data_IF_949532767853
#
_entry.id   IF_949532767853
#
_cell.length_a   1.000
_cell.length_b   1.000
_cell.length_c   1.000
_cell.angle_alpha   90.00
_cell.angle_beta   90.00
_cell.angle_gamma   90.00
#
_symmetry.space_group_name_H-M   'P 1'
#
loop_
_entity.id
_entity.type
_entity.pdbx_description
1 polymer ?
#
# COMPACT_ATOMS: atom_id res chain seq x y z
N UNK A 1 0.85 -18.94 -3.02
CA UNK A 1 0.50 -17.46 -3.49
C UNK A 1 -1.15 -17.77 -2.41
N UNK A 2 -1.51 -17.17 -1.24
CA UNK A 2 -3.01 -17.31 -0.76
C UNK A 2 -3.64 -17.19 -2.10
N UNK A 3 -4.52 -18.16 -2.40
CA UNK A 3 -5.91 -17.95 -3.51
C UNK A 3 -6.90 -16.84 -3.30
N UNK A 4 -7.03 -16.60 -1.62
CA UNK A 4 -8.19 -15.36 -1.35
C UNK A 4 -7.51 -14.31 -2.03
N UNK A 5 -6.11 -14.15 -2.33
CA UNK A 5 -5.76 -12.85 -2.70
C UNK A 5 -6.04 -12.30 -3.97
N UNK A 6 -6.03 -13.70 -4.88
CA UNK A 6 -5.98 -13.14 -6.61
C UNK A 6 -7.50 -12.96 -6.62
N UNK A 7 -8.16 -13.66 -5.96
CA UNK A 7 -10.29 -13.72 -6.12
C UNK A 7 -10.27 -12.20 -5.63
N UNK A 8 -10.24 -11.82 -4.63
CA UNK A 8 -10.07 -10.67 -4.24
C UNK A 8 -9.76 -9.37 -5.19
N UNK A 9 -8.55 -9.67 -5.56
CA UNK A 9 -8.29 -8.65 -6.81
C UNK A 9 -9.24 -8.56 -7.81
N UNK A 10 -9.77 -9.47 -8.57
CA UNK A 10 -9.98 -9.45 -9.73
C UNK A 10 -11.54 -9.18 -9.10
N UNK A 11 -12.32 -9.53 -7.98
CA UNK A 11 -13.50 -9.09 -7.66
C UNK A 11 -13.78 -7.75 -7.12
N UNK A 12 -12.75 -6.98 -6.51
CA UNK A 12 -12.62 -5.90 -6.71
C UNK A 12 -12.36 -4.60 -7.64
N UNK A 13 -11.61 -4.96 -8.76
CA UNK A 13 -11.79 -4.63 -9.91
C UNK A 13 -12.94 -4.39 -11.05
N UNK A 14 -13.54 -5.84 -11.06
CA UNK A 14 -15.17 -5.68 -11.66
C UNK A 14 -16.29 -5.36 -10.80
N UNK A 15 -15.93 -4.42 -9.81
CA UNK A 15 -17.64 -4.70 -8.44
C UNK A 15 -18.27 -5.83 -8.38
N UNK A 16 -17.29 -6.75 -7.92
CA UNK A 16 -17.78 -8.06 -7.44
C UNK A 16 -17.78 -7.99 -6.29
N UNK A 17 -17.27 -7.22 -5.05
CA UNK A 17 -17.10 -7.53 -4.05
C UNK A 17 -19.12 -7.52 -3.21
N UNK A 18 -19.02 -7.82 -2.04
CA UNK A 18 -19.89 -7.48 -1.21
C UNK A 18 -20.27 -6.39 -0.95
N UNK A 19 -20.51 -5.39 -1.61
CA UNK A 19 -21.44 -4.25 -1.63
C UNK A 19 -22.47 -4.26 -1.41
N UNK A 20 -23.35 -3.35 -0.73
CA UNK A 20 -24.52 -3.26 -0.03
C UNK A 20 -25.64 -3.49 -1.73
N UNK A 21 -24.89 -2.44 -2.81
CA UNK A 21 -25.24 -2.73 -4.19
C UNK A 21 -25.50 -3.97 -4.76
N UNK A 22 -24.22 -5.16 -4.41
CA UNK A 22 -24.41 -6.37 -5.24
C UNK A 22 -25.02 -6.89 -3.94
N UNK A 23 -25.24 -7.07 -2.35
CA UNK A 23 -26.05 -7.74 -2.09
C UNK A 23 -27.19 -7.78 -2.24
N UNK A 24 -27.87 -6.70 -2.60
CA UNK A 24 -29.46 -6.51 -3.31
C UNK A 24 -29.46 -7.02 -4.68
N UNK A 25 -28.27 -6.74 -5.38
CA UNK A 25 -29.31 -7.46 -6.86
C UNK A 25 -28.67 -8.75 -6.59
N UNK A 26 -28.25 -9.62 -5.85
CA UNK A 26 -27.87 -11.39 -5.23
C UNK A 26 -29.33 -11.85 -4.73
N UNK A 27 -30.11 -10.85 -4.45
CA UNK A 27 -31.54 -10.91 -3.37
C UNK A 27 -30.78 -11.12 -2.08
N UNK A 28 -29.45 -10.90 -1.81
CA UNK A 28 -28.88 -10.68 -0.06
C UNK A 28 -29.34 -9.70 0.51
N UNK A 29 -30.14 -9.08 0.41
CA UNK A 29 -30.52 -7.40 1.10
C UNK A 29 -31.20 -7.19 0.56
N UNK A 30 -32.16 -6.05 0.91
CA UNK A 30 -33.30 -5.40 0.71
C UNK A 30 -32.87 -3.72 -0.23
N UNK A 31 -31.96 -3.81 1.08
CA UNK A 31 -31.44 -2.07 0.79
C UNK A 31 -29.73 -2.02 0.48
N UNK A 32 -30.27 -1.13 -0.48
CA UNK A 32 -28.52 -1.13 -0.91
C UNK A 32 -27.50 0.33 -0.21
N UNK A 33 -28.41 0.80 0.91
CA UNK A 33 -27.99 2.29 1.62
C UNK A 33 -26.54 1.84 2.48
N UNK A 34 -25.87 2.45 2.86
CA UNK A 34 -24.18 3.02 3.24
C UNK A 34 -24.92 3.01 4.90
N UNK A 35 -24.40 1.78 6.04
CA UNK A 35 -25.06 1.99 7.02
C UNK A 35 -24.62 3.47 7.87
N UNK A 36 -23.49 4.37 7.20
CA UNK A 36 -22.38 5.39 7.78
C UNK A 36 -23.61 6.64 7.32
N UNK A 37 -23.67 6.84 5.99
CA UNK A 37 -23.63 8.12 5.38
C UNK A 37 -25.22 8.09 4.67
N UNK A 38 -25.98 7.07 4.70
CA UNK A 38 -27.47 6.25 4.00
C UNK A 38 -27.51 6.59 2.65
N UNK A 39 -26.26 6.94 2.11
CA UNK A 39 -26.05 7.41 0.66
C UNK A 39 -26.14 5.54 -0.15
N UNK A 40 -25.93 5.58 -1.82
CA UNK A 40 -25.82 4.53 -1.91
C UNK A 40 -24.58 3.83 -2.00
N UNK A 41 -24.29 2.70 -1.78
CA UNK A 41 -23.43 1.61 -1.00
C UNK A 41 -22.61 1.16 -2.25
N UNK A 42 -22.19 1.67 -3.47
CA UNK A 42 -20.94 0.99 -4.12
C UNK A 42 -19.94 0.50 -3.31
N UNK A 43 -19.04 -0.72 -4.54
CA UNK A 43 -17.17 -0.93 -3.37
C UNK A 43 -17.01 1.07 -4.02
N UNK A 44 -16.88 1.32 -4.63
CA UNK A 44 -16.04 2.91 -4.88
C UNK A 44 -16.63 3.85 -3.60
N UNK A 45 -18.08 3.58 -3.36
CA UNK A 45 -18.05 4.22 -2.05
C UNK A 45 -17.64 3.68 -0.70
N UNK A 46 -17.72 2.46 -0.35
CA UNK A 46 -16.47 1.97 0.72
C UNK A 46 -14.75 2.11 0.58
N UNK A 47 -14.83 2.54 -0.35
CA UNK A 47 -13.06 2.42 -0.81
C UNK A 47 -13.03 4.22 -0.41
N UNK A 48 -13.68 4.72 -1.51
CA UNK A 48 -13.53 6.04 -1.27
C UNK A 48 -14.16 7.52 -1.27
N UNK A 49 -15.20 7.37 -1.36
CA UNK A 49 -16.79 8.07 -1.68
C UNK A 49 -17.34 8.52 -0.66
N UNK A 50 -17.34 7.93 0.42
CA UNK A 50 -18.02 7.68 1.11
C UNK A 50 -17.64 9.08 2.30
N UNK A 51 -18.66 9.92 2.36
CA UNK A 51 -18.53 11.45 2.90
C UNK A 51 -18.26 11.23 4.38
N UNK A 52 -19.11 11.02 5.09
CA UNK A 52 -18.94 10.26 6.44
C UNK A 52 -17.95 9.15 7.15
N UNK A 53 -17.54 8.63 5.88
CA UNK A 53 -16.25 7.95 6.24
C UNK A 53 -14.77 8.78 6.06
N UNK A 54 -15.20 9.83 5.25
CA UNK A 54 -13.74 11.02 5.29
C UNK A 54 -13.78 11.59 6.27
N UNK A 55 -14.91 12.35 6.63
CA UNK A 55 -15.00 12.92 7.66
C UNK A 55 -14.53 12.64 9.03
N UNK A 56 -14.72 11.33 9.57
CA UNK A 56 -14.12 10.89 10.69
C UNK A 56 -12.75 9.65 10.56
N UNK A 57 -12.26 10.66 9.45
CA UNK A 57 -10.60 9.62 9.48
C UNK A 57 -10.37 8.58 8.94
N UNK A 58 -11.61 7.45 8.14
CA UNK A 58 -11.43 5.90 8.44
C UNK A 58 -10.39 5.83 7.51
N UNK A 59 -10.23 6.51 6.28
CA UNK A 59 -9.29 6.48 5.18
C UNK A 59 -7.99 6.62 5.30
N UNK A 60 -7.87 7.98 6.56
CA UNK A 60 -6.47 8.32 6.98
C UNK A 60 -5.71 6.79 8.14
N UNK A 61 -6.84 6.27 8.97
CA UNK A 61 -6.38 5.29 9.92
C UNK A 61 -6.20 3.96 8.57
N UNK A 62 -6.91 3.89 7.18
CA UNK A 62 -6.66 2.52 6.76
C UNK A 62 -5.19 2.94 6.28
N UNK A 63 -5.02 3.50 5.46
CA UNK A 63 -3.62 4.25 4.87
C UNK A 63 -2.45 4.25 5.92
N UNK A 64 -2.85 4.51 7.23
CA UNK A 64 -1.75 4.79 7.86
C UNK A 64 -1.31 3.14 8.30
N UNK A 65 -2.27 2.21 8.81
CA UNK A 65 -2.31 0.66 8.89
C UNK A 65 -1.56 0.24 7.72
N UNK A 66 -1.70 0.47 6.67
CA UNK A 66 -0.87 0.28 5.23
C UNK A 66 0.75 0.54 5.78
N UNK A 67 0.48 1.44 5.74
CA UNK A 67 1.98 2.51 5.69
C UNK A 67 3.04 2.13 7.01
N UNK A 68 2.15 1.66 8.26
CA UNK A 68 3.05 0.84 9.15
C UNK A 68 3.47 -0.29 8.85
N UNK A 69 2.80 -0.99 8.43
CA UNK A 69 2.85 -2.44 8.12
C UNK A 69 4.06 -2.40 7.04
N UNK A 70 4.27 -1.57 5.95
CA UNK A 70 5.56 -1.17 5.25
C UNK A 70 6.35 -0.93 5.73
N UNK A 71 6.63 0.03 7.13
CA UNK A 71 7.43 0.56 7.32
C UNK A 71 8.00 -0.61 8.72
N UNK A 72 7.42 -1.28 8.86
CA UNK A 72 7.90 -2.42 10.16
C UNK A 72 8.83 -3.61 9.11
N UNK A 73 8.09 -3.76 7.91
CA UNK A 73 8.82 -4.56 7.26
C UNK A 73 10.34 -3.96 6.54
N UNK A 74 10.46 -2.72 6.29
CA UNK A 74 11.24 -2.00 5.79
C UNK A 74 12.30 -1.99 6.86
N UNK A 75 12.14 -1.22 8.07
CA UNK A 75 12.69 -1.66 9.57
C UNK A 75 13.74 -2.67 9.32
N UNK A 76 12.77 -4.01 9.55
CA UNK A 76 13.36 -4.96 9.32
C UNK A 76 14.09 -5.65 9.21
N UNK A 77 13.90 -5.46 8.08
CA UNK A 77 14.95 -5.44 6.21
C UNK A 77 16.77 -4.98 6.69
N UNK A 78 16.43 -3.31 7.38
CA UNK A 78 17.79 -2.37 7.46
C UNK A 78 18.46 -3.20 8.68
N UNK A 79 17.82 -4.09 9.74
CA UNK A 79 18.55 -4.14 10.71
C UNK A 79 19.08 -5.94 9.94
N UNK A 80 18.76 -6.53 8.85
CA UNK A 80 19.40 -8.08 8.43
C UNK A 80 20.85 -7.33 8.13
N UNK A 81 21.54 -8.93 8.66
CA UNK A 81 22.93 -8.49 8.52
C UNK A 81 23.36 -8.39 6.95
N UNK A 82 22.72 -9.44 5.62
CA UNK A 82 23.13 -9.20 4.76
C UNK A 82 22.81 -7.45 4.17
N UNK A 83 21.77 -6.99 4.87
CA UNK A 83 21.56 -5.44 4.06
C UNK A 83 22.86 -4.57 4.79
N UNK A 84 23.30 -4.96 5.98
CA UNK A 84 24.65 -4.11 6.50
C UNK A 84 25.50 -4.51 5.27
N UNK A 85 26.02 -5.72 5.03
CA UNK A 85 27.24 -6.34 4.35
C UNK A 85 27.27 -5.81 2.64
N UNK A 86 25.89 -5.41 2.38
CA UNK A 86 25.42 -5.21 0.89
C UNK A 86 25.98 -3.30 1.26
N UNK A 87 25.42 -2.59 1.94
CA UNK A 87 25.22 -1.11 2.10
C UNK A 87 26.99 -1.07 2.57
N UNK A 88 27.81 -1.97 3.31
CA UNK A 88 29.50 -2.06 3.44
C UNK A 88 30.13 -1.94 2.24
N UNK A 89 29.44 -2.82 1.15
CA UNK A 89 30.06 -2.99 0.06
C UNK A 89 30.12 -1.57 -1.19
N UNK A 90 28.62 -1.35 -1.14
CA UNK A 90 28.43 -0.61 -1.82
C UNK A 90 29.31 1.03 -1.40
N UNK A 91 29.33 1.31 -0.06
CA UNK A 91 30.34 2.48 0.61
C UNK A 91 31.59 2.30 0.06
N UNK A 92 32.05 0.88 0.13
CA UNK A 92 33.54 1.07 -0.18
C UNK A 92 33.45 0.74 -1.64
N UNK A 93 33.63 1.00 -2.58
CA UNK A 93 33.27 0.88 -3.98
C UNK A 93 32.69 2.03 -4.64
N UNK A 94 31.83 2.94 -3.24
CA UNK A 94 32.06 4.91 -3.58
C UNK A 94 33.02 5.19 -3.63
N UNK A 95 33.44 5.17 -2.47
CA UNK A 95 34.67 5.91 -1.57
C UNK A 95 35.76 5.23 -3.07
N UNK A 96 36.36 4.24 -3.40
CA UNK A 96 37.26 3.62 -4.22
C UNK A 96 37.29 4.41 -5.50
N UNK A 97 36.00 4.63 -5.91
CA UNK A 97 35.85 5.38 -7.15
C UNK A 97 35.88 6.93 -7.46
N UNK A 98 35.54 7.53 -6.26
CA UNK A 98 36.34 9.04 -5.87
C UNK A 98 37.65 8.94 -5.74
N UNK A 99 38.26 8.12 -4.89
CA UNK A 99 39.42 8.07 -5.02
C UNK A 99 40.52 8.09 -5.86
N UNK A 100 39.90 7.26 -6.89
CA UNK A 100 40.48 7.23 -8.69
C UNK A 100 40.55 8.19 -9.64
N UNK A 101 39.23 9.68 -8.78
CA UNK A 101 38.96 10.74 -9.37
C UNK A 101 39.73 11.62 -9.54
N UNK A 102 40.37 11.67 -8.27
CA UNK A 102 41.30 12.84 -7.57
C UNK A 102 42.77 12.69 -8.17
N UNK A 103 43.08 12.46 -9.32
CA UNK A 103 44.39 12.23 -10.22
C UNK A 103 45.21 13.62 -9.80
N UNK A 104 46.26 13.47 -8.65
CA UNK A 104 47.08 14.44 -8.33
C UNK A 104 48.35 15.02 -9.12
N UNK A 105 47.89 14.71 -10.33
CA UNK A 105 48.93 15.13 -11.17
C UNK A 105 47.88 16.02 -12.88
N UNK A 106 47.21 15.75 -12.85
CA UNK A 106 46.23 16.45 -13.68
C UNK A 106 46.34 17.84 -13.81
N UNK A 107 47.54 18.87 -14.45
CA UNK A 107 47.67 19.96 -14.58
C UNK A 107 46.92 20.27 -15.94
N UNK A 108 46.35 21.35 -16.40
CA UNK A 108 45.67 21.76 -17.39
C UNK A 108 46.19 21.39 -18.89
#
# INVERSE_FOLDING_TARGET
>A
MAPLRISFLIRSVYDLLPSNVNLVRWGKKDDPTCPLCKGRQTTEHVLSSCKVALSQGRYTWRHNRVLQGLASVISTARNQPLFNKLNSIHHRTWSQKMARRVDPNRHP
#
